data_IF_914605669224
#
_entry.id   IF_914605669224
#
_cell.length_a   1.000
_cell.length_b   1.000
_cell.length_c   1.000
_cell.angle_alpha   90.00
_cell.angle_beta   90.00
_cell.angle_gamma   90.00
#
_symmetry.space_group_name_H-M   'P 1'
#
loop_
_entity.id
_entity.type
_entity.pdbx_description
1 polymer ?
#
# COMPACT_ATOMS: atom_id res chain seq x y z
N UNK A 1 -0.55 14.09 3.05
CA UNK A 1 -1.33 14.44 2.47
C UNK A 1 -2.65 14.77 3.68
N UNK A 2 -2.73 13.80 4.62
CA UNK A 2 -3.33 14.08 5.68
C UNK A 2 -3.20 15.29 6.55
N UNK A 3 -2.09 15.79 6.83
CA UNK A 3 -1.65 16.89 7.44
C UNK A 3 -2.30 18.33 6.50
N UNK A 4 -1.85 18.39 5.09
CA UNK A 4 -2.19 19.37 4.15
C UNK A 4 -3.84 19.34 3.74
N UNK A 5 -4.49 18.23 4.08
CA UNK A 5 -5.88 18.48 4.49
C UNK A 5 -6.56 18.74 5.60
N UNK A 6 -5.97 18.71 6.48
CA UNK A 6 -6.20 19.34 8.34
C UNK A 6 -5.99 20.82 8.14
N UNK A 7 -4.62 20.73 7.69
CA UNK A 7 -3.79 22.28 7.81
C UNK A 7 -3.37 22.31 9.38
N UNK A 8 -3.52 21.26 10.20
CA UNK A 8 -3.20 20.92 11.50
C UNK A 8 -2.01 19.81 11.92
N UNK A 9 -1.76 20.36 13.20
CA UNK A 9 -0.60 19.21 13.42
C UNK A 9 -1.01 17.74 13.38
N UNK A 10 -0.23 16.34 12.76
CA UNK A 10 -0.91 14.95 12.59
C UNK A 10 -1.02 14.80 14.37
N UNK A 11 -2.02 13.64 14.61
CA UNK A 11 -2.65 13.02 15.46
C UNK A 11 -1.47 13.02 16.61
N UNK A 12 -1.55 13.37 17.44
CA UNK A 12 -0.08 12.25 18.52
C UNK A 12 -0.24 10.98 18.30
N UNK A 13 -1.60 10.27 18.76
CA UNK A 13 -2.07 9.09 19.24
C UNK A 13 -2.61 8.67 17.79
N UNK A 14 -2.29 7.15 17.63
CA UNK A 14 -1.82 6.46 16.36
C UNK A 14 -3.31 5.96 15.88
N UNK A 15 -4.32 5.40 16.84
CA UNK A 15 -5.86 5.52 17.09
C UNK A 15 -6.21 6.40 16.25
N UNK A 16 -5.86 7.92 16.78
CA UNK A 16 -6.90 8.89 16.04
C UNK A 16 -6.16 9.07 14.71
N UNK A 17 -4.55 8.91 14.46
CA UNK A 17 -4.69 9.03 13.10
C UNK A 17 -5.09 7.87 12.40
N UNK A 18 -5.04 7.12 12.54
CA UNK A 18 -5.88 5.91 11.72
C UNK A 18 -7.28 6.21 11.44
N UNK A 19 -8.17 7.40 12.26
CA UNK A 19 -8.96 6.90 12.26
C UNK A 19 -9.45 8.49 11.30
N UNK A 20 -8.43 9.35 11.58
CA UNK A 20 -8.89 10.30 10.43
C UNK A 20 -8.19 10.22 8.84
N UNK A 21 -7.29 8.71 8.69
CA UNK A 21 -7.11 8.59 7.39
C UNK A 21 -8.52 7.80 7.41
N UNK A 22 -9.03 6.92 7.79
CA UNK A 22 -10.34 6.53 7.28
C UNK A 22 -11.34 7.37 6.71
N UNK A 23 -11.42 8.48 7.99
CA UNK A 23 -12.67 9.56 7.84
C UNK A 23 -11.76 10.52 5.84
N UNK A 24 -11.16 10.41 5.61
CA UNK A 24 -10.09 12.01 4.42
C UNK A 24 -10.71 10.54 3.59
N UNK A 25 -9.53 9.67 3.42
CA UNK A 25 -9.39 8.57 2.50
C UNK A 25 -10.75 7.15 2.31
N UNK A 26 -11.73 6.68 3.48
CA UNK A 26 -12.34 5.65 3.11
C UNK A 26 -11.44 4.95 4.09
N UNK A 27 -11.90 3.80 4.00
CA UNK A 27 -11.28 2.75 4.66
C UNK A 27 -10.14 1.39 3.64
N UNK A 28 -10.78 1.46 2.25
CA UNK A 28 -9.64 1.08 1.48
C UNK A 28 -8.50 1.50 0.92
N UNK A 29 -7.73 1.27 1.73
CA UNK A 29 -6.40 1.86 1.72
C UNK A 29 -5.48 1.07 1.44
N UNK A 30 -4.88 0.38 0.44
CA UNK A 30 -3.98 -0.38 0.31
C UNK A 30 -2.19 0.25 0.06
N UNK A 31 -1.62 -0.71 1.42
CA UNK A 31 -0.42 0.04 1.20
C UNK A 31 0.66 -1.74 0.26
N UNK A 32 0.61 -1.56 -0.71
CA UNK A 32 1.54 -2.30 -1.73
C UNK A 32 2.79 -2.89 -1.04
N UNK A 33 3.65 -1.81 -0.52
CA UNK A 33 4.93 -2.39 0.31
C UNK A 33 4.22 -3.62 1.50
N UNK A 34 3.60 -3.56 1.84
CA UNK A 34 2.82 -4.07 2.92
C UNK A 34 2.18 -5.56 2.51
N UNK A 35 1.67 -5.68 1.45
CA UNK A 35 1.42 -6.50 0.36
C UNK A 35 2.50 -7.60 -0.28
N UNK A 36 3.38 -6.74 -1.04
CA UNK A 36 4.70 -7.49 -1.36
C UNK A 36 5.36 -8.12 -0.35
N UNK A 37 5.34 -7.35 1.23
CA UNK A 37 6.13 -8.19 2.35
C UNK A 37 5.44 -9.45 2.55
N UNK A 38 4.55 -9.58 2.41
CA UNK A 38 3.30 -10.95 2.40
C UNK A 38 3.60 -11.79 1.40
N UNK A 39 3.58 -11.49 0.20
CA UNK A 39 4.28 -12.44 -1.13
C UNK A 39 5.92 -12.92 -1.08
N UNK A 40 6.32 -12.59 0.12
CA UNK A 40 7.93 -12.44 0.17
C UNK A 40 8.43 -11.71 -1.07
N UNK A 41 8.05 -10.63 -1.57
CA UNK A 41 8.80 -9.58 -2.44
C UNK A 41 9.17 -8.78 -1.22
N UNK A 42 11.08 -8.49 -1.47
CA UNK A 42 11.29 -7.92 -0.54
C UNK A 42 12.62 -6.85 -1.94
N UNK A 43 12.15 -5.36 -1.45
CA UNK A 43 12.71 -4.47 -2.42
C UNK A 43 11.56 -3.44 -2.45
N UNK A 44 12.71 -2.26 -2.44
CA UNK A 44 11.91 -0.83 -2.72
C UNK A 44 10.92 -0.92 -4.52
N UNK A 45 10.27 -0.12 -4.80
CA UNK A 45 9.48 -0.27 -5.70
C UNK A 45 9.98 -0.69 -7.05
N UNK A 46 10.74 -0.44 -7.06
CA UNK A 46 11.87 -0.49 -8.90
C UNK A 46 11.66 -1.96 -9.23
N UNK A 47 12.48 -2.50 -7.89
CA UNK A 47 12.45 -3.71 -7.47
C UNK A 47 11.47 -4.93 -7.94
N UNK A 48 10.46 -4.44 -7.25
CA UNK A 48 9.07 -5.12 -7.50
C UNK A 48 8.46 -5.01 -8.30
N UNK A 49 8.62 -4.02 -9.09
CA UNK A 49 8.24 -3.67 -10.44
C UNK A 49 8.50 -4.28 -11.72
N UNK A 50 9.96 -4.13 -11.19
CA UNK A 50 10.79 -5.43 -12.31
C UNK A 50 10.40 -7.39 -11.76
N UNK A 51 10.43 -7.34 -10.72
CA UNK A 51 9.65 -8.65 -10.70
C UNK A 51 8.31 -9.17 -10.92
N UNK A 52 7.27 -7.98 -11.22
CA UNK A 52 6.21 -8.24 -11.42
C UNK A 52 6.19 -7.67 -12.78
N UNK A 53 7.50 -7.51 -13.49
CA UNK A 53 7.43 -7.30 -15.20
C UNK A 53 6.64 -6.25 -15.61
N UNK A 54 6.44 -4.93 -15.11
CA UNK A 54 5.61 -3.67 -14.91
C UNK A 54 7.09 -2.62 -15.15
N UNK A 55 6.99 -2.22 -16.66
CA UNK A 55 7.96 -1.40 -16.91
C UNK A 55 7.25 0.27 -16.78
N UNK A 56 8.42 1.19 -16.29
CA UNK A 56 7.91 2.71 -15.91
C UNK A 56 7.58 3.21 -17.34
N UNK A 57 6.51 3.64 -17.38
CA UNK A 57 5.88 4.16 -19.04
C UNK A 57 7.10 5.43 -19.36
N UNK A 58 6.79 6.15 -18.36
CA UNK A 58 7.02 8.07 -18.28
C UNK A 58 8.09 8.31 -17.03
N UNK A 59 8.44 9.64 -17.34
CA UNK A 59 8.79 9.91 -16.22
C UNK A 59 10.10 9.57 -15.69
N UNK A 60 10.80 9.78 -14.44
CA UNK A 60 12.28 9.26 -14.01
C UNK A 60 11.41 8.92 -12.09
N UNK A 61 12.63 7.53 -11.62
CA UNK A 61 12.41 7.47 -10.42
C UNK A 61 13.00 8.55 -9.91
N UNK A 62 11.92 8.41 -8.29
CA UNK A 62 11.87 9.46 -7.11
C UNK A 62 11.39 10.74 -7.73
N UNK A 63 10.27 10.81 -8.70
CA UNK A 63 9.54 11.77 -9.00
C UNK A 63 8.23 11.16 -8.51
N UNK A 64 7.24 11.96 -7.91
CA UNK A 64 6.14 11.25 -7.12
C UNK A 64 5.08 11.20 -8.14
N UNK A 65 5.03 11.70 -9.26
CA UNK A 65 4.23 11.33 -10.45
C UNK A 65 4.41 10.19 -10.84
N UNK A 66 5.62 10.22 -11.43
CA UNK A 66 5.84 9.03 -12.50
C UNK A 66 6.56 7.31 -11.40
N UNK A 67 5.89 7.25 -9.73
CA UNK A 67 6.64 6.60 -9.15
C UNK A 67 4.61 6.31 -8.77
N UNK A 68 3.68 7.18 -8.20
CA UNK A 68 2.45 6.95 -8.42
C UNK A 68 1.67 6.04 -9.34
N UNK A 69 2.04 6.53 -10.85
CA UNK A 69 2.08 5.81 -11.58
C UNK A 69 2.22 4.14 -12.15
N UNK A 70 3.81 4.49 -11.02
CA UNK A 70 4.24 2.89 -11.28
C UNK A 70 3.88 2.00 -9.97
N UNK A 71 3.37 2.66 -9.22
CA UNK A 71 2.67 1.75 -7.83
C UNK A 71 1.09 1.80 -8.46
N UNK A 72 0.57 2.23 -9.25
CA UNK A 72 -1.06 1.67 -9.65
C UNK A 72 -0.96 0.62 -10.50
N UNK A 73 -0.09 0.92 -11.46
CA UNK A 73 0.59 -0.13 -12.32
C UNK A 73 0.78 -1.47 -11.71
N UNK A 74 1.68 -1.42 -10.79
CA UNK A 74 2.12 -3.06 -9.75
C UNK A 74 0.18 -3.68 -9.04
N UNK A 75 0.00 -2.70 -8.27
CA UNK A 75 -1.70 -3.03 -8.07
C UNK A 75 -2.83 -3.37 -8.91
N UNK A 76 -2.79 -2.90 -10.15
CA UNK A 76 -3.45 -3.50 -11.13
C UNK A 76 -2.97 -4.73 -11.69
N UNK A 77 -1.61 -5.21 -11.82
CA UNK A 77 -1.23 -6.18 -11.88
C UNK A 77 -1.73 -7.98 -10.81
N UNK A 78 -1.57 -6.95 -9.55
CA UNK A 78 -1.46 -7.91 -8.98
C UNK A 78 -3.27 -8.37 -8.68
N UNK A 79 -3.97 -7.03 -8.98
CA UNK A 79 -5.21 -7.19 -9.00
C UNK A 79 -5.53 -8.49 -10.16
N UNK A 80 -5.13 -8.14 -11.03
CA UNK A 80 -5.20 -9.19 -12.79
C UNK A 80 -5.25 -10.54 -12.20
N UNK A 81 -3.90 -10.89 -11.53
CA UNK A 81 -3.48 -11.90 -10.81
C UNK A 81 -4.55 -12.40 -10.06
N UNK A 82 -5.46 -11.71 -9.46
CA UNK A 82 -6.21 -12.07 -8.30
C UNK A 82 -5.51 -12.55 -7.05
N UNK A 83 -4.54 -11.81 -6.83
CA UNK A 83 -3.63 -11.93 -5.60
C UNK A 83 -4.33 -11.91 -4.09
N UNK A 84 -5.11 -10.50 -4.33
CA UNK A 84 -6.10 -9.91 -3.83
C UNK A 84 -7.28 -11.11 -3.09
N UNK A 85 -7.49 -12.10 -4.15
CA UNK A 85 -8.37 -12.67 -4.10
C UNK A 85 -8.25 -14.19 -3.57
N UNK A 86 -7.58 -15.22 -4.08
CA UNK A 86 -6.80 -16.05 -4.09
C UNK A 86 -6.54 -16.28 -2.46
N UNK A 87 -5.35 -14.99 -2.06
CA UNK A 87 -4.61 -15.37 -0.66
C UNK A 87 -5.94 -15.16 0.25
N UNK A 88 -6.58 -14.33 0.00
CA UNK A 88 -7.38 -13.42 1.11
C UNK A 88 -8.50 -14.69 1.40
N UNK A 89 -9.02 -16.32 0.86
CA UNK A 89 -9.46 -17.12 0.74
C UNK A 89 -8.89 -17.72 1.43
N UNK A 90 -7.57 -18.56 1.27
CA UNK A 90 -6.88 -19.62 1.85
C UNK A 90 -7.01 -19.37 3.41
N UNK A 91 -6.65 -17.85 3.98
CA UNK A 91 -6.05 -17.81 5.09
C UNK A 91 -6.68 -17.19 6.00
N UNK A 92 -7.84 -17.73 7.01
CA UNK A 92 -9.05 -17.42 7.54
C UNK A 92 -8.28 -17.06 8.83
N UNK A 93 -7.07 -16.54 8.99
CA UNK A 93 -6.82 -15.08 10.01
C UNK A 93 -6.00 -14.55 10.47
N UNK A 94 -5.71 -13.75 8.88
CA UNK A 94 -4.97 -12.69 8.38
C UNK A 94 -5.66 -11.73 7.74
N UNK A 95 -6.21 -11.37 7.79
CA UNK A 95 -7.38 -10.25 6.62
C UNK A 95 -5.92 -9.16 6.83
N UNK A 96 -5.19 -8.66 5.06
CA UNK A 96 -4.61 -7.42 5.15
C UNK A 96 -5.56 -6.79 5.69
N UNK A 97 -6.22 -5.92 6.59
CA UNK A 97 -6.88 -5.01 6.75
C UNK A 97 -6.76 -4.02 5.93
N UNK A 98 -8.04 -3.39 5.21
CA UNK A 98 -7.52 -1.97 4.88
C UNK A 98 -7.39 -1.18 5.96
N UNK A 99 -6.15 -0.40 5.04
CA UNK A 99 -5.11 0.79 6.34
C UNK A 99 -4.24 -0.39 7.14
N UNK A 100 -4.04 -1.49 6.56
CA UNK A 100 -2.51 -1.46 6.99
C UNK A 100 -1.10 -1.08 6.55
N UNK A 101 -1.04 0.12 7.05
CA UNK A 101 0.46 0.57 6.21
C UNK A 101 1.47 0.30 7.06
N UNK A 102 1.89 -0.32 5.79
CA UNK A 102 3.80 -0.61 6.08
C UNK A 102 4.45 0.16 7.52
N UNK A 103 5.06 -0.42 8.41
CA UNK A 103 5.82 0.37 9.60
C UNK A 103 4.69 0.91 10.81
N UNK A 104 3.58 0.96 10.73
CA UNK A 104 2.51 1.45 11.27
C UNK A 104 1.18 -0.01 11.66
N UNK A 105 1.59 -1.32 11.34
CA UNK A 105 0.48 -2.32 12.27
C UNK A 105 1.75 -2.95 11.86
N UNK A 106 1.83 -3.39 13.44
CA UNK A 106 2.28 -4.34 13.39
C UNK A 106 1.57 -5.70 13.56
N UNK A 107 1.98 -6.39 12.34
CA UNK A 107 1.44 -8.03 12.73
C UNK A 107 2.34 -8.77 13.58
N UNK A 108 1.25 -9.38 14.36
CA UNK A 108 1.60 -10.30 15.65
C UNK A 108 2.75 -11.42 14.95
N UNK A 109 4.10 -11.30 15.79
CA UNK A 109 4.49 -12.24 15.52
C UNK A 109 4.30 -13.69 15.40
#
# INVERSE_FOLDING_TARGET
>A
MLKILTQSPLPLHLHSFMHQLAYFFGYNIFDLKYTFKFLGLLGGLEKIAQTLNVARITGSSHQAGSDSLLTLRCFMKLKSENVFESKWNETNQMLLPPLALYGLVQTVR
#
